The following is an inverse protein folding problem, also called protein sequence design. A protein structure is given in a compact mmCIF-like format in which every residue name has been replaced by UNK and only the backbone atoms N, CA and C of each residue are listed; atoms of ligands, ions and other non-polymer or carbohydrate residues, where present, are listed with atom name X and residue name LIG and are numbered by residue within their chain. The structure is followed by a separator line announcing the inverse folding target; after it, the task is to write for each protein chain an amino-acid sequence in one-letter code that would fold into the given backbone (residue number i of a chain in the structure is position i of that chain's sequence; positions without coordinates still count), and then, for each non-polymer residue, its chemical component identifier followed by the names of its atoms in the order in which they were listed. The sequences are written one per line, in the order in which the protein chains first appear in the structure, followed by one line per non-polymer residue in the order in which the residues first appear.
data_IF_519538850363
#
_entry.id   IF_519538850363
#
_cell.length_a   1.000
_cell.length_b   1.000
_cell.length_c   1.000
_cell.angle_alpha   90.00
_cell.angle_beta   90.00
_cell.angle_gamma   90.00
#
_symmetry.space_group_name_H-M   'P 1'
#
loop_
_entity.id
_entity.type
_entity.pdbx_description
1 polymer ?
#
# COMPACT_ATOMS: atom_id res chain seq x y z
N UNK A 1 5.44 2.59 -21.75
CA UNK A 1 4.61 1.96 -21.48
C UNK A 1 4.44 1.64 -20.56
N UNK A 2 2.65 1.66 -19.94
CA UNK A 2 1.79 1.65 -18.60
C UNK A 2 2.19 3.16 -18.18
N UNK A 3 1.59 4.22 -18.34
CA UNK A 3 1.14 5.30 -17.43
C UNK A 3 -0.27 4.42 -16.21
N UNK A 4 0.55 4.09 -15.10
CA UNK A 4 0.18 4.67 -14.32
C UNK A 4 -0.50 5.85 -13.50
N UNK A 5 -2.20 5.40 -13.42
CA UNK A 5 -2.67 7.08 -12.89
C UNK A 5 -2.27 7.20 -11.59
N UNK A 6 -1.02 7.86 -11.17
CA UNK A 6 -0.45 7.98 -10.06
C UNK A 6 -1.02 8.87 -9.11
N UNK A 7 -2.26 9.86 -9.66
CA UNK A 7 -3.03 11.16 -9.33
C UNK A 7 -4.20 10.07 -7.95
N UNK A 8 -4.24 8.57 -8.24
CA UNK A 8 -5.08 8.22 -7.20
C UNK A 8 -4.37 7.05 -6.08
N UNK A 9 -5.28 6.52 -5.45
CA UNK A 9 -4.69 6.12 -3.98
C UNK A 9 -4.18 4.81 -4.54
N UNK A 10 -4.46 4.26 -5.19
CA UNK A 10 -4.26 2.89 -5.34
C UNK A 10 -2.72 3.04 -6.64
N UNK A 11 -2.09 3.85 -7.28
CA UNK A 11 -1.17 4.58 -7.95
C UNK A 11 -0.31 4.67 -6.73
N UNK A 12 -0.63 4.81 -5.68
CA UNK A 12 0.23 5.50 -4.54
C UNK A 12 0.88 4.21 -4.13
N UNK A 13 0.17 3.32 -3.98
CA UNK A 13 0.66 2.02 -3.17
C UNK A 13 1.35 1.31 -3.90
N UNK A 14 1.26 1.45 -5.49
CA UNK A 14 1.91 0.26 -6.34
C UNK A 14 3.60 1.30 -6.08
N UNK A 15 3.41 2.70 -6.00
CA UNK A 15 4.61 3.42 -5.92
C UNK A 15 4.86 3.23 -4.46
N UNK A 16 4.40 3.19 -3.53
CA UNK A 16 5.04 2.46 -2.62
C UNK A 16 5.95 0.64 -2.19
N UNK A 17 5.38 0.27 -3.02
CA UNK A 17 4.90 -1.07 -3.37
C UNK A 17 6.70 -1.30 -3.33
N UNK A 18 6.91 -0.30 -4.83
CA UNK A 18 8.04 -0.37 -5.48
C UNK A 18 9.22 0.30 -5.39
N UNK A 19 9.27 0.99 -4.15
CA UNK A 19 9.82 1.70 -3.31
C UNK A 19 10.36 0.94 -2.30
N UNK A 20 9.46 -0.13 -1.72
CA UNK A 20 9.64 -0.90 -0.92
C UNK A 20 11.12 -2.00 -1.19
N UNK A 21 10.34 -2.19 -2.89
CA UNK A 21 11.72 -3.24 -3.54
C UNK A 21 12.60 -2.81 -3.78
N UNK A 22 13.30 -1.45 -4.31
CA UNK A 22 14.31 -0.88 -4.57
C UNK A 22 15.07 0.28 -3.64
N UNK A 23 14.45 0.33 -2.27
CA UNK A 23 15.13 1.41 -1.48
C UNK A 23 15.16 0.51 -0.53
N UNK A 24 14.46 -0.58 0.22
CA UNK A 24 14.76 -1.20 1.00
C UNK A 24 14.84 -2.96 0.88
N UNK A 25 15.33 -3.45 -0.28
CA UNK A 25 16.23 -4.44 -0.86
C UNK A 25 14.54 -5.43 -0.63
N UNK A 26 13.27 -5.19 -0.76
CA UNK A 26 12.37 -6.52 -0.35
C UNK A 26 12.13 -7.18 -1.27
N UNK A 27 11.61 -8.41 -1.32
CA UNK A 27 10.99 -9.09 -2.22
C UNK A 27 9.75 -8.96 -2.85
N UNK A 28 9.09 -9.42 -3.85
CA UNK A 28 7.35 -8.63 -4.24
C UNK A 28 6.72 -9.48 -2.67
N UNK A 29 6.77 -10.32 -2.19
CA UNK A 29 6.15 -10.91 -1.22
C UNK A 29 6.36 -10.06 0.42
N UNK A 30 7.30 -10.07 0.48
CA UNK A 30 8.01 -9.00 1.74
C UNK A 30 7.01 -7.68 1.54
N UNK A 31 7.38 -6.98 0.13
CA UNK A 31 6.66 -5.90 -0.03
C UNK A 31 5.07 -6.03 0.33
N UNK A 32 4.30 -6.85 -0.29
CA UNK A 32 3.20 -7.46 0.07
C UNK A 32 2.30 -7.10 1.61
N UNK A 33 3.74 -7.79 1.90
CA UNK A 33 3.27 -8.24 3.81
C UNK A 33 3.13 -6.90 4.75
N UNK A 34 4.24 -5.91 3.94
CA UNK A 34 4.69 -4.56 4.50
C UNK A 34 3.36 -3.89 4.30
N UNK A 35 3.05 -3.99 3.36
CA UNK A 35 1.56 -3.12 3.03
C UNK A 35 0.36 -3.59 3.83
N UNK A 36 0.45 -4.65 3.80
CA UNK A 36 -0.94 -5.29 5.08
C UNK A 36 -0.65 -5.14 6.45
N UNK A 37 0.61 -5.32 6.98
CA UNK A 37 1.00 -5.10 8.00
C UNK A 37 0.64 -3.48 8.69
N UNK A 38 1.23 -2.65 7.45
CA UNK A 38 0.61 -1.23 7.80
C UNK A 38 -1.09 -0.65 7.46
N UNK A 39 -0.84 -1.36 6.90
CA UNK A 39 -3.08 -1.22 6.97
C UNK A 39 -3.76 -2.15 8.30
N UNK A 40 -3.73 -3.12 8.53
CA UNK A 40 -4.01 -3.92 9.42
C UNK A 40 -3.71 -2.86 11.09
N UNK A 41 -2.51 -2.70 10.82
CA UNK A 41 -2.33 -1.59 12.26
C UNK A 41 -3.44 -0.29 12.14
N UNK A 42 -2.89 0.04 11.36
CA UNK A 42 -4.20 1.77 11.10
C UNK A 42 -5.16 1.62 11.45
N UNK A 43 -5.86 0.29 11.01
CA UNK A 43 -7.55 -0.10 11.18
C UNK A 43 -7.55 -0.06 12.36
N UNK A 44 -6.22 -1.31 13.07
CA UNK A 44 -6.40 -1.64 14.59
C UNK A 44 -6.74 0.12 15.58
N UNK A 45 -5.90 0.60 15.29
CA UNK A 45 -5.67 2.03 16.64
C UNK A 45 -6.23 3.16 15.60
N UNK A 46 -6.64 3.16 14.53
CA UNK A 46 -7.55 4.10 14.47
C UNK A 46 -8.51 3.83 13.47
N UNK A 47 -9.95 3.09 13.82
CA UNK A 47 -10.96 2.51 13.43
C UNK A 47 -12.07 3.26 12.48
N UNK A 48 -11.95 4.91 13.03
CA UNK A 48 -12.39 5.65 11.96
C UNK A 48 -11.78 6.19 10.88
N UNK A 49 -10.92 5.53 10.35
CA UNK A 49 -9.97 5.69 9.31
C UNK A 49 -10.36 4.31 8.54
N UNK A 50 -11.16 3.51 9.20
CA UNK A 50 -10.87 2.10 7.98
C UNK A 50 -11.37 2.18 6.52
N UNK A 51 -12.28 3.34 6.63
CA UNK A 51 -13.14 3.17 5.37
C UNK A 51 -12.04 3.98 4.43
N UNK A 52 -11.15 4.89 4.55
CA UNK A 52 -10.22 6.11 3.76
C UNK A 52 -8.92 4.57 3.78
N UNK A 53 -8.83 3.81 4.48
CA UNK A 53 -7.34 2.97 4.51
C UNK A 53 -7.96 1.91 3.41
N UNK A 54 -9.30 1.41 3.83
CA UNK A 54 -9.36 0.18 2.42
C UNK A 54 -9.27 0.82 1.24
N UNK A 55 -9.93 1.77 0.69
CA UNK A 55 -10.01 2.67 -0.46
C UNK A 55 -8.35 2.64 -0.61
N UNK A 56 -7.47 3.40 0.20
CA UNK A 56 -6.12 3.50 0.25
C UNK A 56 -5.65 2.68 -0.43
N UNK A 57 -5.41 1.39 0.17
CA UNK A 57 -5.01 -0.13 0.32
C UNK A 57 -6.02 -1.15 -0.59
N UNK A 58 -6.62 -0.84 -1.48
CA UNK A 58 -7.93 -1.42 -1.86
C UNK A 58 -7.19 -2.82 -2.61
N UNK A 59 -7.76 -4.10 -2.20
CA UNK A 59 -7.76 -5.05 -2.81
C UNK A 59 -6.69 -5.54 -3.66
N UNK A 60 -5.97 -6.28 -3.28
CA UNK A 60 -5.36 -7.76 -3.21
C UNK A 60 -5.75 -8.52 -2.02
#
# INVERSE_FOLDING_TARGET
MFGLNKDNAQGQVTELIERLKSEAELSDEQAGKVIETIKNFVVDKYPMLSGAVNNIFGNK
#
